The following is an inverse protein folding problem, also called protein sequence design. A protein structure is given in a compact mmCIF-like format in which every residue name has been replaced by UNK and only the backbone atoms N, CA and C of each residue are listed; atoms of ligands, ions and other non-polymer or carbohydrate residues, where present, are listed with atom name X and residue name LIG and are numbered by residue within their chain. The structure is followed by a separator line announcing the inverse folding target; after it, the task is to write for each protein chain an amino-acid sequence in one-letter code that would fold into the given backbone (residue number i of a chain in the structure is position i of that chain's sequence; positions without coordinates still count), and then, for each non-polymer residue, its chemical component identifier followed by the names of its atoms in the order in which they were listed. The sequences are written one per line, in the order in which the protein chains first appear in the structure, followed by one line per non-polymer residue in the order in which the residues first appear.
data_IF_669048799737
#
_entry.id   IF_669048799737
#
_cell.length_a   1.000
_cell.length_b   1.000
_cell.length_c   1.000
_cell.angle_alpha   90.00
_cell.angle_beta   90.00
_cell.angle_gamma   90.00
#
_symmetry.space_group_name_H-M   'P 1'
#
loop_
_entity.id
_entity.type
_entity.pdbx_description
1 polymer ?
#
# COMPACT_ATOMS: atom_id res chain seq x y z
N UNK A 1 -68.95 49.85 -5.21
CA UNK A 1 -67.37 50.03 -5.89
C UNK A 1 -66.51 49.83 -4.88
N UNK A 2 -66.45 48.82 -5.25
CA UNK A 2 -65.23 47.97 -4.62
C UNK A 2 -64.31 48.42 -4.83
N UNK A 3 -63.16 48.58 -3.99
CA UNK A 3 -61.65 48.72 -4.19
C UNK A 3 -61.00 46.74 -4.58
N UNK A 4 -59.82 46.83 -5.54
CA UNK A 4 -59.36 45.66 -5.70
C UNK A 4 -58.35 45.90 -4.77
N UNK A 5 -57.70 45.02 -3.74
CA UNK A 5 -56.39 44.98 -2.85
C UNK A 5 -55.13 44.12 -3.99
N UNK A 6 -54.24 45.08 -3.83
CA UNK A 6 -52.99 44.50 -5.12
C UNK A 6 -52.13 43.26 -4.19
N UNK A 7 -51.92 42.46 -4.08
CA UNK A 7 -51.33 41.62 -3.80
C UNK A 7 -49.56 41.41 -3.73
N UNK A 8 -49.31 41.84 -2.61
CA UNK A 8 -47.90 42.03 -3.10
C UNK A 8 -46.87 40.57 -2.50
N UNK A 9 -46.31 39.95 -3.65
CA UNK A 9 -45.68 38.96 -2.90
C UNK A 9 -44.13 38.97 -2.45
N UNK A 10 -43.92 38.59 -1.36
CA UNK A 10 -42.76 39.37 -0.24
C UNK A 10 -41.31 38.45 -1.11
N UNK A 11 -40.42 39.31 -1.60
CA UNK A 11 -39.40 38.18 -1.61
C UNK A 11 -38.35 37.85 -0.21
N UNK A 12 -38.85 36.50 -0.02
CA UNK A 12 -37.65 35.89 1.08
C UNK A 12 -36.51 35.38 0.62
N UNK A 13 -35.79 36.41 0.81
CA UNK A 13 -34.23 35.70 0.45
C UNK A 13 -33.38 35.16 1.23
N UNK A 14 -34.06 33.72 1.16
CA UNK A 14 -33.02 32.95 2.05
C UNK A 14 -32.08 32.64 1.21
N UNK A 15 -30.34 33.17 1.24
CA UNK A 15 -29.34 32.88 1.02
C UNK A 15 -29.07 31.52 2.08
N UNK A 16 -28.90 30.65 0.64
CA UNK A 16 -28.47 29.45 1.39
C UNK A 16 -27.03 29.55 0.91
N UNK A 17 -26.09 29.81 1.91
CA UNK A 17 -24.85 29.90 1.40
C UNK A 17 -24.43 28.02 2.03
N UNK A 18 -23.86 27.70 1.10
CA UNK A 18 -23.08 26.80 1.02
C UNK A 18 -21.52 26.75 0.76
N UNK A 19 -21.36 26.55 2.40
CA UNK A 19 -20.13 26.72 2.64
C UNK A 19 -18.99 25.49 2.03
N UNK A 20 -18.44 25.34 1.18
CA UNK A 20 -17.63 24.56 0.35
C UNK A 20 -16.19 24.81 1.33
N UNK A 21 -15.76 24.19 2.41
CA UNK A 21 -14.86 24.25 2.92
C UNK A 21 -13.62 23.36 2.16
N UNK A 22 -13.35 23.54 1.43
CA UNK A 22 -12.28 23.61 0.28
C UNK A 22 -11.11 23.50 1.02
N UNK A 23 -10.29 22.59 1.64
CA UNK A 23 -8.67 22.35 1.75
C UNK A 23 -8.29 22.43 0.78
N UNK A 24 -7.67 23.33 0.58
CA UNK A 24 -6.52 23.61 -0.41
C UNK A 24 -5.68 22.34 -0.90
N UNK A 25 -6.00 21.66 -1.48
CA UNK A 25 -5.22 20.45 -2.08
C UNK A 25 -4.08 20.99 -2.76
N UNK A 26 -2.79 20.71 -2.37
CA UNK A 26 -1.82 21.51 -2.76
C UNK A 26 -1.13 19.88 -3.45
N UNK A 27 -1.62 20.02 -4.57
CA UNK A 27 -1.23 18.95 -5.99
C UNK A 27 0.26 19.32 -5.85
N UNK A 28 1.21 19.45 -5.15
CA UNK A 28 2.76 20.26 -5.79
C UNK A 28 2.76 19.45 -7.19
N UNK A 29 2.67 19.71 -8.16
CA UNK A 29 3.90 19.71 -9.52
C UNK A 29 4.31 18.57 -9.31
N UNK A 30 3.71 17.35 -9.67
CA UNK A 30 4.38 16.27 -10.21
C UNK A 30 5.47 16.61 -11.37
N UNK A 31 6.56 17.04 -11.25
CA UNK A 31 7.73 17.21 -12.19
C UNK A 31 8.16 15.75 -12.28
N UNK A 32 8.42 15.34 -13.19
CA UNK A 32 8.87 13.98 -14.16
C UNK A 32 9.97 13.44 -13.03
N UNK A 33 9.71 12.12 -12.24
CA UNK A 33 11.46 11.36 -11.64
C UNK A 33 11.60 10.51 -12.78
N UNK A 34 12.23 11.20 -13.63
CA UNK A 34 13.17 10.42 -14.47
C UNK A 34 14.66 10.33 -13.66
N UNK A 35 14.80 9.58 -13.13
CA UNK A 35 16.05 8.87 -12.71
C UNK A 35 16.47 8.18 -11.40
N UNK A 36 16.52 6.90 -11.72
CA UNK A 36 16.98 5.96 -10.78
C UNK A 36 18.71 6.00 -11.33
N UNK A 37 19.28 6.53 -10.35
CA UNK A 37 20.66 6.47 -9.77
C UNK A 37 21.13 6.60 -8.23
N UNK A 38 21.50 4.57 -8.63
CA UNK A 38 22.09 4.59 -7.70
C UNK A 38 22.06 4.88 -6.19
N UNK A 39 20.84 4.09 -4.95
CA UNK A 39 21.27 4.46 -3.34
C UNK A 39 22.60 3.94 -2.87
N UNK A 40 23.87 4.43 -2.54
CA UNK A 40 24.76 3.74 -1.51
C UNK A 40 24.07 3.70 -0.26
N UNK A 41 23.97 2.90 0.48
CA UNK A 41 23.66 2.16 1.88
C UNK A 41 25.00 2.73 2.76
N UNK A 42 23.65 3.65 3.71
CA UNK A 42 24.25 4.40 4.66
C UNK A 42 24.83 3.78 6.01
N UNK A 43 26.02 3.59 6.01
CA UNK A 43 26.40 3.10 7.62
C UNK A 43 26.01 3.90 8.80
N UNK A 44 25.10 3.86 9.99
CA UNK A 44 24.26 3.87 10.95
C UNK A 44 25.63 4.54 12.04
N UNK A 45 26.16 5.86 11.75
CA UNK A 45 26.63 7.01 12.96
C UNK A 45 25.47 7.70 13.68
N UNK A 46 25.10 7.59 14.84
CA UNK A 46 24.08 7.86 15.83
C UNK A 46 24.65 9.12 16.27
N UNK A 47 23.36 10.37 15.94
CA UNK A 47 23.40 11.70 16.85
C UNK A 47 21.96 11.18 17.05
N UNK A 48 21.87 10.96 18.46
CA UNK A 48 20.54 11.39 19.12
C UNK A 48 19.80 12.99 19.10
N UNK A 49 18.62 12.69 18.88
CA UNK A 49 17.72 14.28 19.44
C UNK A 49 16.91 13.33 19.82
N UNK A 50 16.70 14.13 21.09
CA UNK A 50 15.10 13.41 22.31
C UNK A 50 14.08 14.08 21.57
N UNK A 51 13.23 13.32 21.26
CA UNK A 51 11.94 13.12 21.21
C UNK A 51 11.26 12.89 22.61
N UNK A 52 10.72 13.74 23.69
CA UNK A 52 10.11 13.10 24.73
C UNK A 52 8.52 13.30 24.43
N UNK A 53 7.91 11.82 24.01
CA UNK A 53 6.71 11.48 24.20
C UNK A 53 6.35 10.45 25.68
N UNK A 54 6.01 10.78 26.48
CA UNK A 54 5.40 10.47 27.17
C UNK A 54 4.29 9.71 27.37
N UNK A 55 4.11 8.66 26.95
CA UNK A 55 2.66 7.71 26.72
C UNK A 55 3.03 6.74 27.62
N UNK A 56 2.04 6.61 29.42
CA UNK A 56 2.15 5.66 29.91
C UNK A 56 1.64 4.39 29.60
N UNK A 57 2.57 3.45 29.58
CA UNK A 57 2.17 1.98 29.27
C UNK A 57 1.68 1.40 30.73
N UNK A 58 0.70 1.34 31.22
CA UNK A 58 0.00 0.42 32.02
C UNK A 58 0.32 -0.62 31.63
N UNK A 59 1.04 -1.31 32.70
CA UNK A 59 1.85 -2.46 32.44
C UNK A 59 0.40 -3.94 33.56
N UNK A 60 -0.71 -4.67 31.93
CA UNK A 60 -1.27 -5.66 32.91
C UNK A 60 -0.26 -6.86 32.92
N UNK A 61 -0.15 -6.68 33.92
CA UNK A 61 0.47 -7.95 34.96
C UNK A 61 -0.73 -9.01 34.82
N UNK A 62 -0.19 -10.09 33.71
CA UNK A 62 -1.35 -11.47 33.77
C UNK A 62 -0.51 -12.43 34.88
N UNK A 63 -0.99 -12.52 36.40
CA UNK A 63 -0.43 -12.99 36.87
C UNK A 63 -0.65 -14.70 36.63
N UNK A 64 0.06 -15.02 36.12
CA UNK A 64 0.33 -16.89 36.49
C UNK A 64 0.65 -16.92 37.71
N UNK A 65 -0.65 -17.84 38.58
CA UNK A 65 -0.48 -18.18 39.93
C UNK A 65 0.50 -19.33 39.75
N UNK A 66 1.63 -18.61 41.02
CA UNK A 66 2.75 -19.79 41.73
C UNK A 66 2.21 -19.70 42.94
N UNK A 67 1.95 -20.78 43.36
CA UNK A 67 1.85 -21.01 44.61
C UNK A 67 2.62 -21.20 45.79
N UNK A 68 2.48 -20.11 46.88
CA UNK A 68 3.09 -19.82 48.40
C UNK A 68 3.94 -21.26 48.56
N UNK A 69 5.31 -20.88 48.59
CA UNK A 69 5.89 -22.03 49.17
C UNK A 69 6.94 -20.79 50.23
N UNK A 70 7.10 -21.15 51.43
CA UNK A 70 7.58 -19.99 52.41
C UNK A 70 9.46 -20.46 52.50
N UNK A 71 9.51 -18.81 52.36
CA UNK A 71 10.85 -18.66 52.61
C UNK A 71 11.65 -19.32 53.90
N UNK A 72 12.78 -19.84 53.56
CA UNK A 72 13.67 -20.18 54.25
C UNK A 72 14.87 -19.09 54.05
N UNK A 73 14.87 -18.05 55.12
CA UNK A 73 16.10 -17.03 55.25
C UNK A 73 16.82 -17.72 55.91
N UNK A 74 18.38 -18.79 55.08
CA UNK A 74 19.38 -19.29 55.96
C UNK A 74 20.06 -20.37 54.95
N UNK A 75 21.18 -19.91 53.84
CA UNK A 75 21.78 -20.00 52.83
C UNK A 75 22.76 -19.12 52.58
N UNK A 76 22.79 -17.70 52.62
CA UNK A 76 22.85 -17.00 51.56
C UNK A 76 24.77 -16.33 52.11
N UNK A 77 25.46 -16.99 52.57
CA UNK A 77 27.05 -16.28 52.93
C UNK A 77 27.82 -17.05 52.25
N UNK A 78 27.74 -18.24 51.95
CA UNK A 78 28.82 -19.73 52.07
C UNK A 78 29.25 -19.77 50.42
N UNK A 79 29.01 -18.99 49.14
CA UNK A 79 29.20 -19.55 48.07
C UNK A 79 29.64 -18.05 46.92
N UNK A 80 30.73 -17.34 47.28
CA UNK A 80 31.07 -16.21 46.88
C UNK A 80 32.56 -16.26 46.06
N UNK A 81 33.37 -17.04 46.35
CA UNK A 81 34.57 -17.46 46.73
C UNK A 81 35.30 -18.51 45.81
N UNK A 82 34.44 -19.28 45.10
CA UNK A 82 34.94 -20.24 43.82
C UNK A 82 34.74 -19.85 42.72
N UNK A 83 36.70 -19.34 41.94
CA UNK A 83 36.62 -18.60 40.92
C UNK A 83 35.96 -19.81 39.28
N UNK A 84 34.93 -19.17 38.50
CA UNK A 84 34.22 -20.07 37.95
C UNK A 84 34.51 -20.89 36.84
N UNK A 85 34.28 -21.69 36.73
CA UNK A 85 34.67 -23.09 35.57
C UNK A 85 34.61 -22.47 34.52
N UNK A 86 35.98 -23.27 33.50
CA UNK A 86 35.24 -22.65 32.22
C UNK A 86 34.12 -22.79 31.21
N UNK A 87 33.24 -24.10 31.23
CA UNK A 87 32.30 -24.27 30.92
C UNK A 87 31.18 -23.60 31.55
N UNK A 88 30.95 -22.56 32.88
CA UNK A 88 30.24 -22.23 33.46
C UNK A 88 30.66 -20.27 33.02
N UNK A 89 31.68 -19.84 32.27
CA UNK A 89 32.32 -18.39 32.10
C UNK A 89 31.67 -18.96 30.27
N UNK A 90 31.89 -19.95 29.72
CA UNK A 90 31.28 -19.99 27.90
C UNK A 90 29.68 -20.26 28.25
N UNK A 91 28.68 -20.26 29.31
CA UNK A 91 27.42 -20.40 29.58
C UNK A 91 27.14 -19.17 29.30
N UNK A 92 27.25 -18.61 30.75
CA UNK A 92 27.07 -17.27 30.54
C UNK A 92 27.27 -16.13 29.47
N UNK A 93 28.16 -16.37 28.59
CA UNK A 93 28.69 -15.85 27.73
C UNK A 93 27.81 -16.05 26.31
N UNK A 94 27.51 -17.68 26.16
CA UNK A 94 26.20 -17.74 25.29
C UNK A 94 24.88 -17.16 25.80
N UNK A 95 24.79 -17.20 27.36
CA UNK A 95 23.22 -16.45 27.76
C UNK A 95 23.22 -14.97 27.30
N UNK A 96 24.34 -14.14 27.71
CA UNK A 96 24.36 -12.78 27.24
C UNK A 96 24.22 -12.57 25.66
N UNK A 97 24.71 -13.57 24.69
CA UNK A 97 24.95 -13.41 23.70
C UNK A 97 23.53 -13.86 22.53
N UNK A 98 22.71 -14.68 23.02
CA UNK A 98 21.37 -14.91 22.95
C UNK A 98 20.19 -13.68 23.43
N UNK A 99 20.51 -13.04 24.77
CA UNK A 99 20.01 -12.15 25.14
C UNK A 99 19.68 -10.67 24.57
N UNK A 100 21.20 -10.58 23.77
CA UNK A 100 21.19 -9.59 23.05
C UNK A 100 20.24 -9.85 21.49
N UNK A 101 20.71 -10.99 20.94
CA UNK A 101 19.74 -11.41 19.94
C UNK A 101 18.34 -11.29 20.59
N UNK A 102 17.87 -11.70 21.09
CA UNK A 102 16.56 -11.87 21.44
C UNK A 102 16.25 -10.30 21.45
N UNK A 103 16.83 -9.41 22.26
CA UNK A 103 16.80 -7.67 22.45
C UNK A 103 16.53 -7.72 21.21
N UNK A 104 17.07 -7.70 19.71
CA UNK A 104 17.41 -7.26 18.67
C UNK A 104 16.02 -7.85 17.11
N UNK A 105 15.74 -9.18 18.02
CA UNK A 105 14.66 -9.45 17.25
C UNK A 105 13.38 -8.86 17.70
N UNK A 106 13.06 -8.46 19.02
CA UNK A 106 11.90 -8.19 19.66
C UNK A 106 12.13 -6.75 19.02
N UNK A 107 12.97 -5.57 18.80
CA UNK A 107 13.26 -4.51 18.20
C UNK A 107 13.00 -4.75 16.67
N UNK A 108 13.40 -5.50 16.41
CA UNK A 108 12.90 -5.71 14.78
C UNK A 108 11.84 -6.02 14.58
N UNK A 109 11.12 -6.84 15.48
CA UNK A 109 9.57 -7.35 15.41
C UNK A 109 8.98 -5.86 15.67
N UNK A 110 9.37 -5.16 16.50
CA UNK A 110 8.45 -3.96 17.10
C UNK A 110 8.33 -3.08 15.43
N UNK A 111 9.09 -2.86 14.73
CA UNK A 111 9.54 -1.65 13.79
C UNK A 111 8.37 -2.72 12.82
N UNK A 112 8.85 -3.79 12.27
CA UNK A 112 7.70 -4.55 11.45
C UNK A 112 6.43 -4.39 11.99
N UNK A 113 5.65 -4.54 13.29
CA UNK A 113 4.53 -4.15 13.62
C UNK A 113 4.23 -3.18 13.17
N UNK A 114 4.83 -1.82 13.56
CA UNK A 114 4.65 -0.44 13.25
C UNK A 114 4.50 0.09 12.06
N UNK A 115 5.66 -0.76 11.03
CA UNK A 115 5.41 -0.25 9.53
C UNK A 115 4.57 -0.83 8.73
N UNK A 116 4.44 -2.26 9.02
CA UNK A 116 2.64 -2.95 9.24
C UNK A 116 1.61 -1.96 8.87
N UNK A 117 1.77 -1.38 10.02
CA UNK A 117 0.51 -0.55 10.74
C UNK A 117 0.00 0.46 9.36
N UNK A 118 1.12 0.94 9.51
CA UNK A 118 1.61 2.26 8.43
C UNK A 118 1.16 2.10 6.89
N UNK A 119 1.80 0.65 6.46
CA UNK A 119 1.15 0.84 4.82
C UNK A 119 -0.13 -0.04 5.22
N UNK A 120 -0.85 -0.15 6.08
CA UNK A 120 -2.54 -0.59 6.10
C UNK A 120 -2.97 1.29 6.17
N UNK A 121 -2.80 1.61 7.28
CA UNK A 121 -3.11 2.96 6.81
C UNK A 121 -3.35 3.63 5.74
N UNK A 122 -2.28 3.52 5.03
CA UNK A 122 -2.15 4.46 3.91
C UNK A 122 -3.13 3.65 2.54
N UNK A 123 -3.35 2.33 2.75
CA UNK A 123 -3.73 1.84 1.91
C UNK A 123 -4.93 2.08 1.99
N UNK A 124 -5.23 1.97 3.06
CA UNK A 124 -6.65 2.89 3.40
C UNK A 124 -7.56 3.81 2.83
N UNK A 125 -6.31 4.62 3.16
CA UNK A 125 -6.19 6.20 2.44
C UNK A 125 -6.16 6.39 1.19
N UNK A 126 -5.74 5.38 0.30
CA UNK A 126 -5.85 5.12 -1.08
C UNK A 126 -6.94 4.91 -1.51
N UNK A 127 -7.07 4.11 -0.68
CA UNK A 127 -8.88 3.40 -1.21
C UNK A 127 -9.92 4.24 -0.78
N UNK A 128 -10.22 4.88 -0.03
CA UNK A 128 -10.71 6.28 -0.01
C UNK A 128 -10.80 6.73 -0.75
N UNK A 129 -9.76 7.71 -0.98
CA UNK A 129 -9.54 8.85 -2.18
C UNK A 129 -9.90 8.68 -3.70
N UNK A 130 -9.72 6.69 -3.91
CA UNK A 130 -10.38 6.12 -5.36
C UNK A 130 -11.52 6.74 -5.19
N UNK A 131 -12.58 6.02 -4.18
CA UNK A 131 -13.48 6.04 -4.11
C UNK A 131 -14.32 6.96 -4.30
N UNK A 132 -14.07 8.25 -3.48
CA UNK A 132 -13.83 9.66 -3.72
C UNK A 132 -13.66 10.14 -5.24
N UNK A 133 -12.83 9.66 -5.65
CA UNK A 133 -12.65 10.57 -7.17
C UNK A 133 -13.76 9.72 -8.36
N UNK A 134 -13.59 8.29 -7.81
CA UNK A 134 -15.09 7.46 -9.02
C UNK A 134 -16.78 7.93 -8.73
N UNK A 135 -16.88 8.73 -7.55
CA UNK A 135 -18.20 9.37 -7.13
C UNK A 135 -18.22 10.54 -7.81
N UNK A 136 -17.11 11.33 -7.77
CA UNK A 136 -16.78 12.91 -8.31
C UNK A 136 -16.78 12.55 -10.15
N UNK A 137 -16.26 11.36 -10.71
CA UNK A 137 -16.40 11.19 -11.93
C UNK A 137 -17.74 10.79 -12.82
N UNK A 138 -18.57 10.23 -11.84
CA UNK A 138 -20.03 10.24 -12.21
C UNK A 138 -20.60 11.32 -12.26
N UNK A 139 -20.32 11.90 -11.09
CA UNK A 139 -21.36 13.09 -11.35
C UNK A 139 -20.52 14.35 -11.74
N UNK A 140 -19.63 14.63 -12.32
CA UNK A 140 -19.54 15.35 -13.50
C UNK A 140 -19.43 14.16 -14.97
N UNK A 141 -19.37 13.31 -15.01
CA UNK A 141 -20.37 12.64 -15.99
C UNK A 141 -21.76 12.99 -16.59
N UNK A 142 -22.02 13.26 -15.52
CA UNK A 142 -23.73 13.22 -15.32
C UNK A 142 -24.37 14.88 -15.71
N UNK A 143 -22.87 16.01 -15.03
CA UNK A 143 -23.13 17.15 -15.46
C UNK A 143 -23.06 17.33 -17.48
N UNK A 144 -21.53 16.50 -17.51
CA UNK A 144 -21.72 16.29 -18.96
C UNK A 144 -22.60 16.12 -19.83
N UNK A 145 -23.38 14.93 -19.69
CA UNK A 145 -24.71 14.56 -20.05
C UNK A 145 -26.05 15.55 -20.51
N UNK A 146 -26.00 16.37 -19.35
CA UNK A 146 -26.70 17.56 -19.13
C UNK A 146 -26.29 18.81 -19.91
N UNK A 147 -24.90 19.33 -20.07
CA UNK A 147 -24.58 19.55 -21.11
C UNK A 147 -24.34 19.73 -22.31
N UNK A 148 -24.56 18.71 -22.76
CA UNK A 148 -24.57 17.62 -23.84
C UNK A 148 -26.27 18.28 -24.68
N UNK A 149 -27.06 17.61 -23.51
CA UNK A 149 -28.46 17.48 -24.02
C UNK A 149 -28.64 19.62 -24.34
N UNK A 150 -28.29 20.32 -23.52
CA UNK A 150 -28.45 21.67 -23.63
C UNK A 150 -27.91 22.59 -25.10
N UNK A 151 -26.57 21.63 -25.61
CA UNK A 151 -25.92 22.04 -26.54
C UNK A 151 -27.18 21.46 -27.84
N UNK A 152 -27.57 20.46 -27.51
CA UNK A 152 -28.22 20.08 -28.40
C UNK A 152 -29.96 20.50 -28.73
N UNK A 153 -30.23 21.14 -28.17
CA UNK A 153 -31.47 21.58 -27.76
C UNK A 153 -31.62 22.87 -28.99
N UNK A 154 -30.15 23.41 -29.65
CA UNK A 154 -29.93 24.87 -30.55
C UNK A 154 -29.77 26.16 -29.50
N UNK A 155 -29.58 26.91 -30.08
CA UNK A 155 -28.94 28.34 -29.36
C UNK A 155 -29.89 29.21 -29.07
N UNK A 156 -30.25 29.29 -27.88
CA UNK A 156 -30.84 30.61 -27.58
C UNK A 156 -30.56 31.90 -27.74
N UNK A 157 -32.22 32.84 -28.29
CA UNK A 157 -31.41 33.72 -28.79
C UNK A 157 -30.87 34.25 -27.74
N UNK A 158 -29.57 35.59 -28.15
CA UNK A 158 -28.87 36.16 -26.38
C UNK A 158 -27.61 35.90 -26.76
N UNK A 159 -27.32 34.32 -27.15
CA UNK A 159 -26.59 33.49 -26.47
C UNK A 159 -25.02 34.06 -26.40
N UNK A 160 -24.21 34.68 -25.50
CA UNK A 160 -23.07 34.82 -25.50
C UNK A 160 -21.87 33.81 -26.51
N UNK A 161 -21.19 34.15 -26.78
CA UNK A 161 -19.94 33.55 -27.39
C UNK A 161 -18.85 33.81 -26.48
N UNK A 162 -18.22 32.85 -26.36
CA UNK A 162 -17.08 32.68 -25.61
C UNK A 162 -15.80 32.00 -26.42
N UNK A 163 -14.92 32.67 -26.54
CA UNK A 163 -13.53 32.40 -27.68
C UNK A 163 -13.72 31.42 -28.48
N UNK A 164 -14.81 32.38 -29.59
CA UNK A 164 -15.54 32.21 -30.59
C UNK A 164 -16.68 30.77 -30.32
N UNK A 165 -16.54 30.09 -29.12
CA UNK A 165 -17.85 28.81 -29.51
C UNK A 165 -19.12 29.53 -28.80
N UNK A 166 -20.33 29.04 -28.54
CA UNK A 166 -21.53 29.68 -27.86
C UNK A 166 -21.05 29.31 -25.85
N UNK A 167 -21.72 29.58 -25.61
CA UNK A 167 -21.50 29.33 -24.19
C UNK A 167 -21.88 27.93 -23.61
N UNK A 168 -23.31 27.16 -24.47
CA UNK A 168 -23.12 25.77 -24.23
C UNK A 168 -22.68 24.73 -24.42
N UNK A 169 -21.78 25.20 -25.97
CA UNK A 169 -20.84 24.54 -26.07
C UNK A 169 -19.13 25.08 -25.72
N UNK A 170 -19.03 26.00 -25.13
CA UNK A 170 -17.92 25.99 -24.24
C UNK A 170 -17.95 25.44 -22.98
N UNK A 171 -18.92 25.20 -21.91
CA UNK A 171 -19.27 24.46 -20.96
C UNK A 171 -18.93 23.38 -21.48
N UNK A 172 -19.84 22.50 -22.18
CA UNK A 172 -19.52 21.07 -22.31
C UNK A 172 -18.09 20.95 -22.74
N UNK A 173 -17.85 21.54 -23.44
CA UNK A 173 -15.77 20.97 -23.63
C UNK A 173 -14.97 21.20 -22.58
N UNK A 174 -15.60 21.69 -21.81
CA UNK A 174 -14.73 22.32 -20.15
C UNK A 174 -15.17 21.21 -19.45
N UNK A 175 -16.17 20.65 -19.12
CA UNK A 175 -16.92 19.41 -18.48
C UNK A 175 -16.03 17.97 -19.25
N UNK A 176 -16.05 18.29 -20.23
CA UNK A 176 -15.41 16.86 -20.87
C UNK A 176 -13.81 16.84 -20.47
N UNK A 177 -13.18 18.07 -20.83
CA UNK A 177 -12.08 18.29 -20.50
C UNK A 177 -11.68 17.90 -18.68
N UNK A 178 -12.53 18.16 -17.82
CA UNK A 178 -12.38 17.76 -16.50
C UNK A 178 -12.42 16.59 -16.29
N UNK A 179 -13.66 15.71 -17.19
CA UNK A 179 -14.47 14.33 -16.78
C UNK A 179 -12.85 13.70 -17.38
N UNK A 180 -12.11 13.82 -18.15
CA UNK A 180 -10.95 13.21 -19.04
C UNK A 180 -10.41 13.36 -18.19
N UNK A 181 -9.74 14.09 -17.65
CA UNK A 181 -8.95 14.65 -16.58
C UNK A 181 -8.66 13.72 -15.35
N UNK A 182 -9.94 13.50 -14.93
CA UNK A 182 -10.53 12.63 -13.48
C UNK A 182 -10.16 11.36 -14.27
N UNK A 183 -11.02 10.86 -14.86
CA UNK A 183 -10.80 9.56 -15.37
C UNK A 183 -9.30 8.66 -15.61
N UNK A 184 -8.10 9.86 -16.51
CA UNK A 184 -6.84 9.49 -16.83
C UNK A 184 -6.30 9.27 -15.18
N UNK A 185 -6.76 10.48 -14.57
CA UNK A 185 -5.98 10.37 -12.92
C UNK A 185 -6.90 9.08 -12.14
N UNK A 186 -7.95 8.38 -12.42
CA UNK A 186 -8.46 7.19 -11.75
C UNK A 186 -7.44 6.06 -12.18
N UNK A 187 -7.57 6.01 -13.58
CA UNK A 187 -6.15 5.13 -14.39
C UNK A 187 -4.52 5.21 -13.67
N UNK A 188 -4.43 6.12 -13.33
CA UNK A 188 -2.91 6.42 -13.09
C UNK A 188 -2.98 5.71 -11.37
N UNK A 189 -4.20 5.97 -10.61
CA UNK A 189 -4.15 5.25 -9.19
C UNK A 189 -4.55 3.62 -9.45
N UNK A 190 -5.16 3.21 -10.21
CA UNK A 190 -5.14 1.94 -10.07
C UNK A 190 -3.92 1.33 -11.34
N UNK A 191 -2.84 1.81 -12.42
CA UNK A 191 -2.22 1.34 -12.39
C UNK A 191 -0.76 1.43 -11.00
N UNK A 192 -0.62 2.18 -10.70
CA UNK A 192 -0.14 2.55 -9.21
C UNK A 192 -0.42 1.60 -8.42
N UNK A 193 -1.57 0.87 -8.07
CA UNK A 193 -1.89 0.19 -6.77
C UNK A 193 -1.49 -1.40 -7.28
N UNK A 194 -0.32 -1.98 -6.36
CA UNK A 194 -0.46 -2.97 -6.22
C UNK A 194 -1.02 -4.48 -6.27
N UNK A 195 -1.33 -5.26 -6.59
CA UNK A 195 -2.30 -6.11 -6.82
C UNK A 195 -1.39 -7.46 -6.08
N UNK A 196 -2.60 -8.49 -5.49
CA UNK A 196 -1.95 -9.77 -4.61
C UNK A 196 -2.10 -10.78 -6.21
N UNK A 197 -0.91 -11.39 -6.38
CA UNK A 197 -0.48 -11.88 -7.40
C UNK A 197 0.05 -13.50 -6.85
N UNK A 198 -0.84 -14.89 -7.03
CA UNK A 198 -0.45 -16.11 -6.77
C UNK A 198 0.36 -16.69 -7.62
N UNK A 199 1.49 -16.86 -7.72
CA UNK A 199 2.36 -17.84 -8.43
C UNK A 199 2.72 -19.28 -7.66
N UNK A 200 2.59 -20.01 -8.54
CA UNK A 200 2.89 -21.79 -8.27
C UNK A 200 3.53 -22.22 -9.22
N UNK A 201 4.15 -23.59 -8.64
CA UNK A 201 4.99 -24.09 -9.79
C UNK A 201 4.70 -25.91 -9.35
N UNK A 202 4.49 -26.98 -10.13
CA UNK A 202 3.95 -28.41 -9.46
C UNK A 202 4.90 -29.48 -9.86
N UNK A 203 5.65 -29.78 -8.91
CA UNK A 203 6.55 -31.37 -9.55
C UNK A 203 7.45 -31.36 -8.26
N UNK A 204 8.31 -32.46 -8.46
CA UNK A 204 9.02 -32.82 -7.90
C UNK A 204 10.70 -32.20 -7.65
N UNK A 205 10.53 -31.22 -6.81
CA UNK A 205 11.67 -30.39 -6.07
C UNK A 205 12.06 -30.24 -4.58
N UNK A 206 13.06 -30.15 -4.21
CA UNK A 206 13.68 -29.94 -3.13
C UNK A 206 13.67 -28.61 -2.48
N UNK A 207 13.72 -27.12 -3.33
CA UNK A 207 13.37 -26.40 -3.71
C UNK A 207 13.23 -25.30 -4.50
N UNK A 208 12.50 -24.14 -4.71
CA UNK A 208 11.81 -23.40 -5.44
C UNK A 208 11.81 -22.41 -5.35
N UNK A 209 12.53 -21.33 -5.98
CA UNK A 209 12.55 -20.18 -6.17
C UNK A 209 11.84 -19.56 -7.43
N UNK A 210 11.50 -18.42 -7.40
CA UNK A 210 10.86 -17.80 -8.78
C UNK A 210 11.58 -16.41 -8.59
N UNK A 211 11.95 -15.89 -9.96
CA UNK A 211 12.46 -14.29 -10.10
C UNK A 211 11.83 -13.79 -11.75
N UNK A 212 12.16 -12.80 -11.66
CA UNK A 212 11.29 -11.67 -12.98
C UNK A 212 12.02 -10.76 -13.34
N UNK A 213 11.20 -10.21 -14.10
CA UNK A 213 11.55 -8.72 -14.66
C UNK A 213 10.59 -7.47 -13.84
N UNK A 214 9.85 -8.01 -12.51
CA UNK A 214 9.29 -6.92 -11.85
C UNK A 214 10.21 -6.67 -11.15
N UNK A 215 11.36 -7.47 -10.63
CA UNK A 215 12.85 -6.70 -9.21
C UNK A 215 14.18 -6.37 -10.39
N UNK A 216 13.68 -6.84 -11.99
CA UNK A 216 15.01 -6.44 -12.61
C UNK A 216 16.34 -7.74 -12.58
N UNK A 217 15.32 -9.00 -12.08
CA UNK A 217 16.07 -10.40 -12.14
C UNK A 217 17.11 -10.52 -10.92
N UNK A 218 16.97 -10.11 -10.06
CA UNK A 218 18.18 -9.37 -8.78
C UNK A 218 17.57 -10.45 -7.77
N UNK A 219 16.28 -10.61 -7.02
CA UNK A 219 15.99 -11.09 -5.72
C UNK A 219 15.25 -12.58 -5.90
N UNK A 220 15.51 -13.11 -5.54
CA UNK A 220 15.03 -14.55 -5.71
C UNK A 220 13.94 -15.14 -4.33
N UNK A 221 12.92 -14.94 -4.93
CA UNK A 221 11.98 -15.42 -3.65
C UNK A 221 11.26 -16.71 -3.69
N UNK A 222 11.51 -17.08 -2.01
CA UNK A 222 11.06 -18.52 -2.45
C UNK A 222 9.83 -19.25 -2.15
N UNK A 223 9.35 -20.38 -2.98
CA UNK A 223 8.07 -20.94 -2.76
C UNK A 223 8.14 -21.77 -1.72
N UNK A 224 7.14 -21.56 -0.57
CA UNK A 224 6.16 -22.31 0.39
C UNK A 224 5.77 -23.67 -0.59
N UNK A 225 6.56 -24.89 0.31
CA UNK A 225 6.08 -26.16 -0.33
C UNK A 225 4.68 -26.64 0.18
N UNK A 226 3.80 -27.33 -0.32
CA UNK A 226 2.46 -27.58 -0.05
C UNK A 226 2.41 -29.44 -0.96
N UNK A 227 2.51 -30.19 0.33
CA UNK A 227 2.55 -31.25 0.06
C UNK A 227 0.94 -31.63 -0.51
N UNK A 228 1.17 -32.68 -1.12
CA UNK A 228 0.14 -33.51 -1.57
C UNK A 228 0.30 -34.93 -2.18
N UNK A 229 -0.57 -35.60 -2.09
CA UNK A 229 -0.16 -37.02 -2.07
C UNK A 229 0.89 -37.85 -3.62
N UNK A 230 0.73 -36.74 -4.53
CA UNK A 230 1.03 -37.27 -5.96
C UNK A 230 2.37 -36.38 -6.24
N UNK A 231 2.43 -35.27 -5.80
CA UNK A 231 3.08 -34.29 -6.34
C UNK A 231 3.29 -32.96 -5.36
N UNK A 232 4.28 -32.40 -5.06
CA UNK A 232 4.32 -30.90 -4.47
C UNK A 232 4.04 -30.00 -5.17
N UNK A 233 3.52 -29.13 -4.43
CA UNK A 233 2.67 -27.87 -5.24
C UNK A 233 3.33 -26.84 -4.16
N UNK A 234 4.38 -26.05 -4.91
CA UNK A 234 4.89 -24.64 -4.82
C UNK A 234 4.26 -23.79 -4.51
N UNK A 235 4.02 -22.64 -3.67
CA UNK A 235 3.40 -21.23 -4.16
C UNK A 235 4.04 -20.13 -3.40
N UNK A 236 4.14 -19.24 -3.68
CA UNK A 236 3.83 -17.71 -3.02
C UNK A 236 3.21 -16.53 -3.37
N UNK A 237 3.19 -15.41 -2.80
CA UNK A 237 2.43 -14.71 -2.93
C UNK A 237 3.13 -13.33 -3.55
N UNK A 238 2.99 -12.87 -4.58
CA UNK A 238 3.87 -11.71 -5.24
C UNK A 238 3.22 -10.06 -5.14
N UNK A 239 3.11 -9.19 -4.56
CA UNK A 239 2.47 -7.84 -4.54
C UNK A 239 2.71 -6.98 -6.07
N UNK A 240 2.31 -7.42 -7.09
CA UNK A 240 2.97 -6.35 -8.70
C UNK A 240 1.63 -5.46 -9.09
N UNK A 241 2.42 -4.51 -9.61
CA UNK A 241 1.26 -3.37 -10.82
C UNK A 241 0.90 -4.11 -11.20
N UNK A 242 -0.56 -3.53 -12.29
CA UNK A 242 -1.07 -4.06 -13.36
C UNK A 242 -0.10 -3.69 -14.26
N UNK A 243 0.35 -5.15 -14.90
CA UNK A 243 1.15 -5.47 -16.19
C UNK A 243 1.80 -6.36 -16.87
N UNK A 244 2.39 -6.88 -17.66
CA UNK A 244 3.13 -8.00 -18.04
C UNK A 244 4.46 -8.23 -17.66
N UNK A 245 4.68 -9.14 -17.02
CA UNK A 245 6.00 -9.49 -16.52
C UNK A 245 6.90 -10.91 -17.00
N UNK A 246 7.90 -11.15 -16.98
CA UNK A 246 8.86 -12.13 -17.32
C UNK A 246 9.14 -12.90 -16.05
N UNK A 247 9.10 -13.87 -16.25
CA UNK A 247 9.78 -15.12 -14.94
C UNK A 247 10.15 -15.90 -15.40
N UNK A 248 11.18 -16.77 -14.51
CA UNK A 248 11.54 -18.38 -14.42
C UNK A 248 11.80 -18.94 -13.00
N UNK A 249 11.64 -20.12 -13.29
CA UNK A 249 11.64 -20.78 -11.90
C UNK A 249 12.97 -21.52 -11.43
N UNK A 250 13.89 -21.33 -10.03
CA UNK A 250 15.02 -22.03 -10.19
C UNK A 250 14.50 -23.35 -8.93
N UNK A 251 14.51 -24.09 -9.61
CA UNK A 251 14.27 -25.44 -9.11
C UNK A 251 15.47 -26.54 -8.83
N UNK A 252 15.91 -26.53 -7.56
CA UNK A 252 16.90 -27.54 -7.22
C UNK A 252 18.10 -26.71 -7.94
N UNK A 253 18.13 -25.39 -8.15
CA UNK A 253 19.55 -25.10 -8.77
C UNK A 253 19.67 -24.63 -10.12
N UNK A 254 18.56 -25.33 -10.66
CA UNK A 254 18.10 -25.73 -12.49
C UNK A 254 17.52 -24.64 -12.90
N UNK A 255 17.46 -23.72 -13.67
CA UNK A 255 16.61 -22.73 -14.61
C UNK A 255 15.67 -23.68 -15.32
N UNK A 256 14.23 -23.71 -14.69
CA UNK A 256 12.93 -24.52 -15.48
C UNK A 256 11.91 -23.10 -15.16
N UNK A 257 10.73 -23.82 -16.51
CA UNK A 257 9.59 -23.01 -16.80
C UNK A 257 8.74 -24.23 -16.54
N UNK A 258 7.53 -23.06 -16.07
CA UNK A 258 6.03 -23.86 -15.75
C UNK A 258 5.51 -24.33 -16.94
N UNK A 259 4.90 -25.38 -17.09
CA UNK A 259 3.89 -25.98 -17.92
C UNK A 259 2.66 -24.91 -17.56
N UNK A 260 2.58 -24.39 -16.52
CA UNK A 260 1.42 -23.49 -15.96
C UNK A 260 0.97 -22.71 -16.62
N UNK A 261 2.27 -22.23 -16.72
CA UNK A 261 2.61 -20.40 -17.36
C UNK A 261 2.52 -19.96 -19.19
N UNK A 262 1.72 -19.17 -19.53
CA UNK A 262 2.06 -18.87 -20.54
C UNK A 262 3.99 -18.71 -20.68
N UNK A 263 4.39 -19.14 -22.28
CA UNK A 263 5.33 -18.65 -22.61
C UNK A 263 6.05 -17.79 -22.97
N UNK A 264 6.93 -17.04 -23.53
CA UNK A 264 7.56 -15.98 -24.18
C UNK A 264 9.40 -15.92 -24.24
N UNK A 265 9.72 -16.25 -26.23
CA UNK A 265 10.61 -16.08 -26.11
C UNK A 265 11.34 -17.43 -27.18
N UNK A 266 12.29 -18.14 -27.32
CA UNK A 266 12.64 -19.19 -27.91
C UNK A 266 13.94 -19.69 -27.39
N UNK A 267 14.20 -20.93 -27.15
CA UNK A 267 15.14 -22.08 -26.99
C UNK A 267 15.50 -21.51 -25.44
N UNK A 268 16.78 -21.32 -25.14
CA UNK A 268 17.26 -20.69 -23.87
C UNK A 268 17.02 -19.54 -23.53
N UNK A 269 16.31 -18.60 -24.14
CA UNK A 269 15.65 -17.15 -23.45
C UNK A 269 14.13 -17.38 -23.01
N UNK A 270 13.73 -18.85 -23.39
CA UNK A 270 12.07 -18.86 -22.81
C UNK A 270 12.05 -18.41 -21.79
N UNK A 271 10.78 -17.71 -21.08
CA UNK A 271 10.54 -17.40 -20.00
C UNK A 271 8.93 -17.60 -19.37
N UNK A 272 8.52 -17.25 -18.72
CA UNK A 272 7.26 -17.53 -18.46
C UNK A 272 6.82 -16.08 -18.32
N UNK A 273 5.37 -15.54 -18.69
CA UNK A 273 4.61 -14.54 -18.76
C UNK A 273 3.41 -14.87 -17.58
N UNK A 274 3.98 -13.80 -16.80
CA UNK A 274 2.74 -13.51 -15.98
C UNK A 274 2.03 -11.64 -16.42
N UNK A 275 0.55 -11.96 -16.46
CA UNK A 275 -0.65 -10.90 -16.49
C UNK A 275 -0.82 -10.36 -14.93
N UNK A 276 -0.76 -9.32 -15.04
CA UNK A 276 -1.87 -8.73 -13.74
C UNK A 276 -2.66 -7.50 -14.09
N UNK A 277 -3.52 -8.16 -14.10
CA UNK A 277 -5.14 -7.14 -14.81
C UNK A 277 -5.00 -6.39 -13.64
#
# INVERSE_FOLDING_TARGET
MGCVPRIEFGCSSRSLTLSWNLRAWNLGRFTTISHFHKLPYPLVASTRKHYKNSLLLKRFLVGVGTEESSLSEDSLDESLSRPLTSDELKSLLIDTERAKLVKKLSEANQQNRFLKRQLKSQEHEITNIKSELALMELEVQALVKLAEEIANLGIPQGSRKISGKYIQSHLLSRLDAVHKKLKDQIKGVEAAQSKEVHVFWIGMAESVQVMGSFDGWNQREDLSPEYSALFTKFSTTLFLRPGRYEMKFLVDGEWQISPEFPTSGEGLMENNVLVVE
#
